data_IF_626027994287
#
_entry.id   IF_626027994287
#
_cell.length_a   1.000
_cell.length_b   1.000
_cell.length_c   1.000
_cell.angle_alpha   90.00
_cell.angle_beta   90.00
_cell.angle_gamma   90.00
#
_symmetry.space_group_name_H-M   'P 1'
#
loop_
_entity.id
_entity.type
_entity.pdbx_description
1 polymer ?
#
# COMPACT_ATOMS: atom_id res chain seq x y z
N UNK A 1 0.96 1.18 -2.69
CA UNK A 1 1.71 0.09 -3.57
C UNK A 1 1.42 0.85 -4.52
N UNK A 2 3.15 0.63 -5.68
CA UNK A 2 3.25 0.96 -6.99
C UNK A 2 2.70 -0.75 -7.62
N UNK A 3 1.84 -0.54 -7.85
CA UNK A 3 1.41 -1.34 -9.24
C UNK A 3 2.13 -2.08 -10.20
N UNK A 4 3.65 -1.03 -11.22
CA UNK A 4 3.97 -1.78 -11.88
C UNK A 4 4.93 -2.28 -11.11
N UNK A 5 5.26 -1.87 -9.99
CA UNK A 5 6.66 -2.90 -9.32
C UNK A 5 6.04 -4.32 -8.76
N UNK A 6 4.89 -4.17 -8.40
CA UNK A 6 4.74 -5.61 -7.27
C UNK A 6 4.39 -6.73 -8.49
N UNK A 7 4.70 -7.86 -7.88
CA UNK A 7 5.20 -9.22 -9.17
C UNK A 7 3.87 -10.12 -8.56
N UNK A 8 3.19 -9.78 -7.55
CA UNK A 8 2.09 -10.60 -7.06
C UNK A 8 2.46 -11.70 -6.25
N UNK A 9 3.77 -11.65 -5.24
CA UNK A 9 4.06 -12.81 -4.90
C UNK A 9 3.47 -13.42 -3.85
N UNK A 10 2.17 -12.30 -3.52
CA UNK A 10 1.41 -12.61 -2.04
C UNK A 10 2.19 -12.19 -0.88
N UNK A 11 3.54 -12.17 -0.49
CA UNK A 11 4.23 -12.10 0.56
C UNK A 11 3.55 -11.35 1.56
N UNK A 12 3.31 -9.83 1.12
CA UNK A 12 2.54 -8.96 2.03
C UNK A 12 1.33 -9.51 2.96
N UNK A 13 0.74 -10.17 2.21
CA UNK A 13 -0.47 -10.84 2.55
C UNK A 13 0.31 -11.89 4.22
N UNK A 14 1.27 -12.96 3.29
CA UNK A 14 1.26 -14.12 3.85
C UNK A 14 2.04 -13.58 5.17
N UNK A 15 2.90 -12.44 5.78
CA UNK A 15 3.46 -12.40 6.35
C UNK A 15 3.06 -11.33 7.74
N UNK A 16 1.59 -10.87 7.06
CA UNK A 16 0.26 -9.89 8.24
C UNK A 16 -0.20 -10.16 8.98
N UNK A 17 0.74 -10.21 10.32
CA UNK A 17 0.11 -10.97 11.70
C UNK A 17 -1.91 -10.98 11.76
N UNK A 18 -2.35 -10.01 11.55
CA UNK A 18 -3.86 -9.66 11.77
C UNK A 18 -4.26 -10.11 10.16
N UNK A 19 -3.70 -10.78 9.44
CA UNK A 19 -4.55 -11.28 8.00
C UNK A 19 -5.48 -10.55 7.63
N UNK A 20 -4.79 -9.02 7.59
CA UNK A 20 -6.00 -7.43 6.98
C UNK A 20 -5.46 -7.24 5.83
N UNK A 21 -4.82 -8.29 4.93
CA UNK A 21 -4.44 -7.85 3.92
C UNK A 21 -5.29 -9.00 2.85
N UNK A 22 -6.02 -8.63 1.63
CA UNK A 22 -5.73 -9.27 0.50
C UNK A 22 -5.81 -9.32 -0.66
N UNK A 23 -5.27 -10.20 -1.66
CA UNK A 23 -4.89 -9.85 -3.29
C UNK A 23 -5.70 -10.46 -3.93
N UNK A 24 -6.67 -9.79 -4.67
CA UNK A 24 -7.53 -9.77 -5.22
C UNK A 24 -7.10 -10.21 -7.00
N UNK A 25 -7.78 -10.91 -7.78
CA UNK A 25 -7.43 -11.16 -8.97
C UNK A 25 -8.69 -10.90 -9.66
N UNK A 26 -8.36 -10.57 -10.83
CA UNK A 26 -9.24 -10.63 -11.85
C UNK A 26 -10.21 -11.24 -12.21
N UNK A 27 -10.40 -12.62 -11.88
CA UNK A 27 -11.37 -13.01 -12.13
C UNK A 27 -12.88 -12.93 -10.81
N UNK A 28 -12.42 -11.92 -9.70
CA UNK A 28 -13.21 -11.10 -8.64
C UNK A 28 -13.64 -10.02 -9.48
N UNK A 29 -12.79 -9.04 -10.34
CA UNK A 29 -12.94 -7.84 -10.75
C UNK A 29 -13.40 -7.70 -12.18
N UNK A 30 -14.60 -7.43 -11.62
CA UNK A 30 -15.62 -7.21 -12.98
C UNK A 30 -14.96 -5.25 -13.91
N UNK A 31 -13.55 -5.72 -14.25
CA UNK A 31 -13.50 -4.56 -15.29
C UNK A 31 -14.44 -3.99 -16.35
N UNK A 32 -14.60 -2.64 -16.78
CA UNK A 32 -15.82 -2.55 -17.27
C UNK A 32 -14.95 -1.99 -18.64
N UNK A 33 -13.59 -1.83 -18.98
CA UNK A 33 -12.84 -1.52 -19.48
C UNK A 33 -11.36 -2.97 -19.74
N UNK A 34 -11.47 -3.49 -21.09
CA UNK A 34 -10.53 -4.84 -20.76
C UNK A 34 -8.83 -4.64 -20.67
N UNK A 35 -8.52 -4.27 -19.46
CA UNK A 35 -7.15 -4.47 -19.21
C UNK A 35 -7.09 -5.41 -18.56
N UNK A 36 -6.34 -6.04 -19.11
CA UNK A 36 -6.52 -7.96 -19.00
C UNK A 36 -4.99 -8.61 -18.03
N UNK A 37 -4.24 -7.02 -17.20
CA UNK A 37 -3.76 -7.55 -16.62
C UNK A 37 -4.02 -6.37 -14.93
N UNK A 38 -4.97 -6.48 -14.29
CA UNK A 38 -5.34 -5.88 -12.71
C UNK A 38 -5.32 -6.98 -11.60
N UNK A 39 -4.27 -6.45 -10.82
CA UNK A 39 -4.73 -7.57 -9.22
C UNK A 39 -4.85 -6.21 -8.50
N UNK A 40 -5.97 -6.11 -7.51
CA UNK A 40 -6.19 -5.82 -6.36
C UNK A 40 -5.35 -5.96 -5.25
N UNK A 41 -4.73 -5.18 -4.63
CA UNK A 41 -4.38 -5.38 -3.04
C UNK A 41 -5.26 -4.68 -1.93
N UNK A 42 -6.10 -5.17 -1.15
CA UNK A 42 -6.86 -4.74 -0.02
C UNK A 42 -6.48 -4.67 1.42
N UNK A 43 -6.59 -3.41 1.95
CA UNK A 43 -5.93 -3.36 3.07
C UNK A 43 -7.40 -3.25 4.64
N UNK A 44 -8.04 -3.94 5.24
CA UNK A 44 -8.90 -4.08 6.47
C UNK A 44 -8.14 -2.95 7.27
N UNK A 45 -8.69 -1.44 7.07
CA UNK A 45 -7.75 -0.60 8.06
C UNK A 45 -8.20 -0.36 9.29
N UNK A 46 -9.16 -1.34 9.54
CA UNK A 46 -9.60 -1.74 11.05
C UNK A 46 -8.79 -2.14 11.76
N UNK A 47 -8.40 -3.51 10.99
CA UNK A 47 -8.02 -4.67 11.52
C UNK A 47 -6.65 -4.53 11.47
N UNK A 48 -5.66 -3.19 10.87
CA UNK A 48 -4.37 -3.22 10.25
C UNK A 48 -3.56 -2.28 11.90
N UNK A 49 -3.11 -2.68 12.71
CA UNK A 49 -2.21 -2.04 13.20
C UNK A 49 -1.17 -1.43 13.17
N UNK A 50 -0.54 -1.62 11.52
CA UNK A 50 0.28 -0.37 11.11
C UNK A 50 1.83 -1.04 11.90
N UNK A 51 1.53 -2.31 11.46
CA UNK A 51 3.27 -2.92 12.41
C UNK A 51 4.48 -2.85 11.01
N UNK A 52 3.82 -2.52 9.85
CA UNK A 52 5.09 -1.91 8.82
C UNK A 52 5.61 -3.74 8.38
N UNK A 53 5.08 -4.73 8.77
CA UNK A 53 5.89 -6.16 8.30
C UNK A 53 6.01 -6.21 6.42
N UNK A 54 4.37 -5.57 6.34
CA UNK A 54 4.54 -5.95 4.73
C UNK A 54 5.60 -4.73 3.76
N UNK A 55 5.58 -3.89 4.47
CA UNK A 55 7.11 -2.96 3.69
C UNK A 55 8.26 -3.68 3.82
N UNK A 56 8.76 -4.11 5.38
CA UNK A 56 9.95 -4.60 4.90
C UNK A 56 10.09 -6.10 4.42
N UNK A 57 8.88 -6.88 3.76
CA UNK A 57 8.94 -8.08 3.32
C UNK A 57 8.62 -7.70 2.14
N UNK A 58 8.60 -7.00 1.44
CA UNK A 58 8.32 -6.49 0.43
C UNK A 58 9.33 -6.96 -0.38
N UNK A 59 10.08 -7.68 -1.36
CA UNK A 59 10.70 -8.14 -2.34
C UNK A 59 11.52 -7.24 -3.22
N UNK A 60 10.42 -6.37 -3.40
CA UNK A 60 10.79 -5.89 -4.73
C UNK A 60 10.27 -3.65 -4.07
N UNK A 61 9.90 -3.58 -2.69
CA UNK A 61 9.77 -2.54 -2.12
C UNK A 61 8.87 -1.42 -2.27
N UNK A 62 7.88 -2.05 -3.34
CA UNK A 62 6.59 -1.63 -3.81
C UNK A 62 5.86 -0.71 -2.74
N UNK A 63 5.90 -1.04 -1.69
CA UNK A 63 4.57 -0.96 -0.54
C UNK A 63 5.45 0.20 0.40
N UNK A 64 4.98 1.16 1.10
CA UNK A 64 5.08 2.07 2.11
C UNK A 64 4.06 2.01 3.01
N UNK A 65 4.36 2.43 4.18
CA UNK A 65 3.42 3.38 5.10
C UNK A 65 3.19 4.52 5.23
N UNK A 66 3.09 5.46 3.84
CA UNK A 66 2.80 7.06 4.02
C UNK A 66 1.33 6.83 4.42
N UNK A 67 1.47 7.70 5.32
CA UNK A 67 0.30 8.97 6.05
C UNK A 67 -0.06 10.04 4.81
N UNK A 68 -0.69 9.64 3.87
CA UNK A 68 -1.48 10.90 2.75
C UNK A 68 -2.82 11.26 3.95
N UNK A 69 -2.29 12.10 4.33
CA UNK A 69 -3.47 13.25 5.05
C UNK A 69 -4.01 13.89 3.96
N UNK A 70 -5.02 13.96 3.67
CA UNK A 70 -6.16 14.72 3.17
C UNK A 70 -6.23 15.57 3.24
N UNK A 71 -4.93 16.81 3.28
CA UNK A 71 -5.74 18.09 3.68
C UNK A 71 -6.62 18.34 2.88
N UNK A 72 -7.97 19.02 3.20
CA UNK A 72 -9.05 20.04 2.09
C UNK A 72 -8.13 20.74 1.16
N UNK A 73 -8.63 20.97 0.24
CA UNK A 73 -7.71 21.73 -0.71
C UNK A 73 -6.96 23.40 -0.55
N UNK A 74 -7.49 23.83 0.77
CA UNK A 74 -7.63 25.33 1.51
C UNK A 74 -6.30 24.99 2.38
N UNK A 75 -5.28 25.57 1.81
CA UNK A 75 -4.18 26.51 2.82
C UNK A 75 -2.39 25.58 2.78
N UNK A 76 -2.00 25.52 1.34
CA UNK A 76 -0.78 25.34 1.01
C UNK A 76 0.33 25.62 2.21
N UNK A 77 0.35 24.92 3.50
CA UNK A 77 1.07 25.06 4.48
C UNK A 77 1.91 23.94 4.09
N UNK A 78 3.04 24.07 3.59
CA UNK A 78 4.72 23.25 4.10
C UNK A 78 4.64 22.36 4.99
N UNK A 79 4.73 21.04 4.73
CA UNK A 79 5.21 20.22 5.96
C UNK A 79 6.92 19.90 5.54
N UNK A 80 7.59 20.36 6.33
CA UNK A 80 8.75 20.54 5.85
C UNK A 80 9.66 19.28 6.53
N UNK A 81 10.66 19.48 5.18
CA UNK A 81 11.98 18.71 5.51
C UNK A 81 12.25 18.74 6.49
N UNK A 82 12.36 18.50 7.68
CA UNK A 82 12.99 18.44 9.00
C UNK A 82 12.18 17.10 9.85
N UNK A 83 13.02 16.32 9.96
CA UNK A 83 14.16 15.82 11.14
C UNK A 83 14.52 14.81 10.50
N UNK A 84 15.66 14.75 9.46
CA UNK A 84 17.07 14.03 9.61
C UNK A 84 18.00 14.84 9.45
N UNK A 85 18.79 15.94 10.23
CA UNK A 85 20.21 16.26 10.00
C UNK A 85 20.60 16.64 11.66
N UNK A 86 21.65 15.15 11.93
CA UNK A 86 22.36 15.50 13.12
C UNK A 86 23.63 16.19 12.23
N UNK A 87 23.85 17.10 13.25
CA UNK A 87 25.17 18.07 13.14
C UNK A 87 25.10 19.27 13.71
#
# INVERSE_FOLDING_TARGET
>A
MDGNRCILCNSCADVCPHQCIEMISLERIHSIDNDEEMAAMVIDERACIRCGLCVDWCPTECLTMDHFRVTPADERESVDLAIVAEG
#
